data_IF_121457656871
#
_entry.id   IF_121457656871
#
_cell.length_a   1.000
_cell.length_b   1.000
_cell.length_c   1.000
_cell.angle_alpha   90.00
_cell.angle_beta   90.00
_cell.angle_gamma   90.00
#
_symmetry.space_group_name_H-M   'P 1'
#
loop_
_entity.id
_entity.type
_entity.pdbx_description
1 polymer ?
#
# COMPACT_ATOMS: atom_id res chain seq x y z
N UNK A 1 23.93 -15.97 21.30
CA UNK A 1 23.80 -14.81 20.93
C UNK A 1 21.99 -14.59 20.54
N UNK A 2 21.27 -14.33 21.47
CA UNK A 2 19.92 -13.85 21.19
C UNK A 2 19.41 -12.75 20.55
N UNK A 3 19.36 -12.41 19.31
CA UNK A 3 19.39 -11.44 19.20
C UNK A 3 17.68 -11.49 18.01
N UNK A 4 16.77 -11.59 19.22
CA UNK A 4 15.24 -10.90 18.88
C UNK A 4 14.36 -10.17 19.45
N UNK A 5 15.47 -8.60 19.11
CA UNK A 5 14.79 -7.24 19.61
C UNK A 5 13.52 -7.42 19.93
N UNK A 6 13.43 -7.26 21.39
CA UNK A 6 11.60 -7.14 22.20
C UNK A 6 11.15 -5.99 21.68
N UNK A 7 12.13 -4.92 21.25
CA UNK A 7 11.45 -3.27 20.75
C UNK A 7 10.38 -3.47 19.58
N UNK A 8 8.98 -3.15 19.73
CA UNK A 8 8.28 -3.25 18.29
C UNK A 8 8.90 -2.84 17.35
N UNK A 9 8.37 -2.70 16.47
CA UNK A 9 9.09 -2.43 15.64
C UNK A 9 7.86 -1.34 15.45
N UNK A 10 8.47 -0.15 15.02
CA UNK A 10 7.48 1.03 15.06
C UNK A 10 6.70 1.49 13.65
N UNK A 11 5.44 1.35 13.88
CA UNK A 11 4.74 1.78 12.55
C UNK A 11 5.30 3.49 11.57
N UNK A 12 5.39 3.33 10.50
CA UNK A 12 6.09 4.12 9.87
C UNK A 12 5.89 5.81 10.32
N UNK A 13 4.37 5.85 10.80
CA UNK A 13 3.79 7.02 11.96
C UNK A 13 4.52 7.27 12.82
N UNK A 14 4.77 6.32 13.59
CA UNK A 14 5.66 5.85 15.43
C UNK A 14 6.81 6.46 14.58
N UNK A 15 7.44 5.93 13.46
CA UNK A 15 9.28 6.31 13.39
C UNK A 15 9.34 7.51 13.30
N UNK A 16 8.22 8.26 11.98
CA UNK A 16 8.17 9.48 11.60
C UNK A 16 8.29 10.47 12.65
N UNK A 17 7.32 10.34 13.90
CA UNK A 17 7.02 11.23 14.72
C UNK A 17 8.49 11.26 15.65
N UNK A 18 8.81 9.97 16.26
CA UNK A 18 10.41 9.85 17.01
C UNK A 18 11.18 10.43 16.13
N UNK A 19 11.38 10.26 15.04
CA UNK A 19 12.70 11.00 14.32
C UNK A 19 12.69 12.51 14.15
N UNK A 20 11.33 13.18 14.36
CA UNK A 20 11.37 14.76 14.22
C UNK A 20 11.27 15.19 12.51
N UNK A 21 12.30 16.73 12.65
CA UNK A 21 12.68 16.53 11.60
C UNK A 21 13.69 16.06 10.73
N UNK A 22 14.36 15.21 10.87
CA UNK A 22 15.20 14.10 10.24
C UNK A 22 15.34 14.04 8.79
N UNK A 23 13.66 13.29 8.32
CA UNK A 23 13.48 13.18 7.04
C UNK A 23 12.59 14.42 6.33
N UNK A 24 12.69 15.55 7.06
CA UNK A 24 11.42 16.88 5.96
C UNK A 24 12.00 16.86 4.80
N UNK A 25 10.85 16.61 4.33
CA UNK A 25 10.80 16.86 2.71
C UNK A 25 11.15 15.41 2.08
N UNK A 26 11.14 14.43 2.83
CA UNK A 26 11.40 12.67 2.39
C UNK A 26 9.87 12.22 1.76
N UNK A 27 9.64 11.29 1.01
CA UNK A 27 8.54 11.11 0.45
C UNK A 27 7.97 9.36 0.68
N UNK A 28 7.06 9.05 1.30
CA UNK A 28 6.95 7.61 1.44
C UNK A 28 5.66 7.37 0.56
N UNK A 29 5.20 6.24 -0.39
CA UNK A 29 4.60 5.56 -0.89
C UNK A 29 3.65 4.55 -0.72
N UNK A 30 2.81 4.43 0.49
CA UNK A 30 1.47 3.28 0.99
C UNK A 30 1.34 2.64 -0.53
N UNK A 31 0.82 1.30 -0.42
CA UNK A 31 0.75 0.51 -1.34
C UNK A 31 -1.37 0.74 -1.37
N UNK A 32 -1.65 1.49 -0.72
CA UNK A 32 -3.05 1.91 0.01
C UNK A 32 -3.40 3.34 -0.05
N UNK A 33 -4.34 3.74 -0.12
CA UNK A 33 -5.31 5.08 0.00
C UNK A 33 -4.37 5.26 1.89
N UNK A 34 -3.49 6.81 1.84
CA UNK A 34 -2.84 6.67 3.05
C UNK A 34 -3.96 7.25 4.10
N UNK A 35 -3.07 7.22 5.44
CA UNK A 35 -4.27 7.67 6.25
C UNK A 35 -4.41 8.81 6.70
N UNK A 36 -3.49 9.48 6.44
CA UNK A 36 -3.80 11.18 6.25
C UNK A 36 -4.80 11.69 4.94
N UNK A 37 -5.31 10.86 3.99
CA UNK A 37 -6.20 11.38 3.40
C UNK A 37 -7.45 11.08 3.93
N UNK A 38 -8.51 12.21 3.65
CA UNK A 38 -9.48 12.49 4.43
C UNK A 38 -10.72 12.01 2.77
N UNK A 39 -10.61 11.07 2.15
CA UNK A 39 -11.42 10.60 1.06
C UNK A 39 -12.83 10.26 1.51
N UNK A 40 -13.24 10.29 2.74
CA UNK A 40 -14.75 9.91 2.89
C UNK A 40 -14.17 8.17 1.98
N UNK A 41 -13.56 7.44 2.57
CA UNK A 41 -14.19 6.03 2.31
C UNK A 41 -13.94 5.23 3.37
N UNK A 42 -15.39 4.32 3.16
CA UNK A 42 -15.79 3.79 4.34
C UNK A 42 -15.01 2.84 4.74
N UNK A 43 -14.38 2.10 4.13
CA UNK A 43 -13.01 0.82 4.57
C UNK A 43 -12.04 1.36 5.34
N UNK A 44 -11.80 2.00 4.67
CA UNK A 44 -10.41 2.81 5.43
C UNK A 44 -11.00 3.34 6.62
N UNK A 45 -12.37 4.26 7.06
CA UNK A 45 -12.25 4.58 8.05
C UNK A 45 -12.95 3.64 8.69
N UNK A 46 -13.17 1.99 8.81
CA UNK A 46 -13.49 1.36 9.67
C UNK A 46 -12.76 0.37 9.92
N UNK A 47 -11.27 0.36 9.38
CA UNK A 47 -10.56 -0.27 9.61
C UNK A 47 -9.93 1.09 10.80
N UNK A 48 -9.79 2.41 10.56
CA UNK A 48 -8.71 3.32 11.84
C UNK A 48 -9.82 2.90 12.60
N UNK A 49 -11.54 3.11 12.78
CA UNK A 49 -12.53 2.47 14.27
C UNK A 49 -11.88 1.75 14.90
N UNK A 50 -11.54 0.44 13.96
CA UNK A 50 -11.65 -1.11 14.37
C UNK A 50 -10.27 -1.07 15.32
N UNK A 51 -9.03 -0.48 14.86
CA UNK A 51 -7.88 0.04 15.80
C UNK A 51 -8.22 0.73 16.64
N UNK A 52 -8.67 1.54 16.94
CA UNK A 52 -8.79 2.19 17.95
C UNK A 52 -9.88 1.71 18.90
N UNK A 53 -10.78 0.68 18.86
CA UNK A 53 -11.36 0.21 19.59
C UNK A 53 -10.68 -1.10 20.14
N UNK A 54 -9.62 -1.54 19.29
CA UNK A 54 -9.04 -2.73 20.44
C UNK A 54 -7.51 -2.25 20.94
N UNK A 55 -7.42 -0.75 20.38
CA UNK A 55 -6.41 0.12 21.57
C UNK A 55 -4.90 -0.53 21.16
N UNK A 56 -5.14 -0.34 19.07
CA UNK A 56 -3.50 -0.45 18.47
C UNK A 56 -3.64 0.58 17.63
N UNK A 57 -2.19 0.95 17.44
CA UNK A 57 -1.73 1.72 16.60
C UNK A 57 -2.23 1.34 15.30
N UNK A 58 -2.17 2.26 14.62
CA UNK A 58 -2.29 2.28 13.09
C UNK A 58 -0.71 2.07 12.16
N UNK A 59 -0.60 0.73 11.53
CA UNK A 59 0.36 0.29 10.90
C UNK A 59 -0.12 0.17 9.61
N UNK A 60 1.05 0.32 8.96
CA UNK A 60 0.90 0.19 7.43
C UNK A 60 0.52 -1.43 7.03
N UNK A 61 1.73 -2.28 7.63
CA UNK A 61 1.15 -3.70 7.99
C UNK A 61 0.45 -4.33 8.11
N UNK A 62 -0.75 -3.55 9.19
CA UNK A 62 -1.86 -3.78 9.68
C UNK A 62 -2.55 -3.48 8.60
N UNK A 63 -3.17 -2.47 7.77
CA UNK A 63 -4.06 -2.45 6.34
C UNK A 63 -3.32 -3.45 5.67
N UNK A 64 -2.34 -3.52 5.43
CA UNK A 64 -1.83 -4.67 4.23
C UNK A 64 -2.19 -6.12 4.42
N UNK A 65 -2.32 -5.98 5.91
CA UNK A 65 -3.24 -7.85 6.79
C UNK A 65 -4.93 -7.90 6.44
N UNK A 66 -5.30 -6.16 6.65
CA UNK A 66 -6.80 -5.97 6.41
C UNK A 66 -7.07 -6.03 5.35
N UNK A 67 -6.52 -5.67 4.27
CA UNK A 67 -6.52 -5.91 2.67
C UNK A 67 -6.71 -7.28 2.30
N UNK A 68 -5.46 -7.87 2.67
CA UNK A 68 -5.61 -9.26 2.67
C UNK A 68 -6.76 -10.13 2.99
N UNK A 69 -7.24 -9.50 4.45
CA UNK A 69 -8.25 -10.76 4.88
C UNK A 69 -9.53 -10.00 4.10
N UNK A 70 -9.85 -9.10 3.52
CA UNK A 70 -10.82 -8.79 2.48
C UNK A 70 -11.26 -9.31 1.38
N UNK A 71 -9.71 -9.54 0.62
CA UNK A 71 -9.32 -10.47 -0.26
C UNK A 71 -9.92 -11.80 -0.01
N UNK A 72 -9.86 -12.67 0.59
CA UNK A 72 -9.82 -13.91 1.41
C UNK A 72 -11.63 -13.93 1.50
N UNK A 73 -11.91 -12.80 2.03
CA UNK A 73 -13.47 -12.77 2.40
C UNK A 73 -14.24 -12.91 1.09
N UNK A 74 -13.99 -11.95 0.34
CA UNK A 74 -14.68 -11.67 -0.80
C UNK A 74 -14.54 -12.66 -1.56
N UNK A 75 -13.12 -13.44 -1.47
CA UNK A 75 -13.35 -15.07 -2.28
C UNK A 75 -14.20 -15.89 -2.04
N UNK A 76 -14.30 -16.12 -0.51
CA UNK A 76 -15.33 -17.30 0.22
C UNK A 76 -17.10 -16.28 -0.36
N UNK A 77 -17.07 -15.45 0.39
CA UNK A 77 -18.62 -14.94 -0.75
C UNK A 77 -18.10 -15.32 -1.91
N UNK A 78 -17.95 -14.67 -2.76
CA UNK A 78 -18.03 -14.54 -4.13
C UNK A 78 -17.89 -16.32 -4.65
N UNK A 79 -17.56 -17.31 -4.08
CA UNK A 79 -17.65 -19.19 -4.28
C UNK A 79 -18.86 -19.01 -3.98
N UNK A 80 -19.67 -18.62 -2.53
CA UNK A 80 -21.22 -19.02 -2.58
C UNK A 80 -21.03 -19.77 -1.45
N UNK A 81 -22.20 -20.36 -0.46
CA UNK A 81 -22.55 -21.11 0.85
C UNK A 81 -21.71 -22.49 0.85
N UNK A 82 -21.80 -23.18 -0.51
CA UNK A 82 -20.94 -24.35 -0.79
C UNK A 82 -19.38 -24.29 -1.42
N UNK A 83 -18.65 -23.86 -0.63
CA UNK A 83 -17.25 -23.70 -1.06
C UNK A 83 -16.18 -24.79 -0.52
N UNK A 84 -15.33 -24.93 -1.68
CA UNK A 84 -14.02 -25.35 -1.06
C UNK A 84 -12.65 -24.21 -1.51
N UNK A 85 -11.52 -24.70 -1.65
CA UNK A 85 -10.30 -23.84 -2.09
C UNK A 85 -10.04 -23.67 -2.58
N UNK A 86 -10.36 -24.50 -3.85
CA UNK A 86 -10.35 -24.25 -5.74
C UNK A 86 -12.03 -23.19 -5.97
N UNK A 87 -12.56 -23.70 -5.65
CA UNK A 87 -13.56 -22.46 -5.93
C UNK A 87 -13.63 -20.99 -5.56
N UNK A 88 -12.95 -21.26 -4.19
CA UNK A 88 -12.91 -19.89 -3.67
C UNK A 88 -11.29 -18.60 -4.26
N UNK A 89 -10.91 -19.01 -4.65
CA UNK A 89 -9.18 -19.36 -5.86
C UNK A 89 -10.00 -18.62 -7.21
N UNK A 90 -10.72 -19.87 -7.93
CA UNK A 90 -10.98 -19.63 -8.97
C UNK A 90 -12.40 -18.30 -8.95
N UNK A 91 -13.19 -18.02 -7.56
CA UNK A 91 -13.90 -16.85 -8.03
C UNK A 91 -13.52 -15.60 -7.87
N UNK A 92 -12.12 -15.24 -6.79
CA UNK A 92 -11.03 -14.35 -6.60
C UNK A 92 -10.49 -14.26 -7.86
N UNK A 93 -9.98 -15.16 -8.45
CA UNK A 93 -9.62 -14.80 -10.32
C UNK A 93 -10.64 -14.28 -11.24
N UNK A 94 -11.54 -14.28 -10.98
CA UNK A 94 -12.79 -13.85 -12.47
C UNK A 94 -12.92 -12.05 -11.83
N UNK A 95 -12.04 -12.02 -10.60
CA UNK A 95 -12.48 -10.48 -10.59
C UNK A 95 -11.28 -9.56 -11.05
N UNK A 96 -11.54 -8.58 -12.55
CA UNK A 96 -10.77 -8.10 -12.69
C UNK A 96 -10.30 -6.76 -12.34
N UNK A 97 -11.40 -5.91 -11.60
CA UNK A 97 -11.07 -4.74 -10.77
C UNK A 97 -11.52 -5.02 -9.61
N UNK A 98 -10.82 -5.80 -8.68
CA UNK A 98 -10.44 -5.90 -7.23
C UNK A 98 -9.96 -4.60 -6.08
N UNK A 99 -10.65 -3.64 -5.68
CA UNK A 99 -10.00 -2.41 -5.23
C UNK A 99 -10.22 -2.44 -3.04
N UNK A 100 -10.47 -3.34 -2.91
CA UNK A 100 -10.50 -3.55 -1.52
C UNK A 100 -11.73 -2.53 -1.04
N UNK A 101 -12.75 -2.02 -1.94
CA UNK A 101 -13.57 -1.31 -1.33
C UNK A 101 -13.02 0.72 -1.45
N UNK A 102 -11.94 0.41 -2.64
CA UNK A 102 -11.23 1.70 -2.90
C UNK A 102 -9.90 1.88 -2.12
N UNK A 103 -9.60 0.88 -1.34
CA UNK A 103 -8.43 1.06 -0.59
C UNK A 103 -7.19 1.20 -1.40
N UNK A 104 -7.12 0.10 -2.94
CA UNK A 104 -5.79 0.30 -3.60
C UNK A 104 -6.35 0.59 -4.49
N UNK A 105 -5.44 0.43 -5.66
CA UNK A 105 -5.94 0.89 -7.58
C UNK A 105 -6.05 -0.49 -7.55
N UNK A 106 -6.89 -0.41 -8.59
CA UNK A 106 -7.74 -2.07 -8.93
C UNK A 106 -7.11 -3.18 -9.05
N UNK A 107 -6.64 -4.11 -8.81
CA UNK A 107 -6.22 -5.35 -9.31
C UNK A 107 -7.47 -6.14 -10.22
N UNK A 108 -6.51 -6.46 -11.75
CA UNK A 108 -6.84 -7.14 -12.09
C UNK A 108 -6.10 -8.89 -11.65
N UNK A 109 -6.91 -9.62 -11.40
CA UNK A 109 -6.62 -10.91 -10.66
C UNK A 109 -6.83 -11.95 -11.39
N UNK A 110 -7.25 -11.73 -12.69
CA UNK A 110 -7.22 -12.72 -13.75
C UNK A 110 -6.06 -13.18 -14.06
N UNK A 111 -5.21 -11.67 -14.07
CA UNK A 111 -4.00 -11.86 -14.92
C UNK A 111 -2.84 -11.79 -13.76
N UNK A 112 -3.06 -10.76 -12.84
CA UNK A 112 -1.74 -9.82 -12.12
C UNK A 112 -1.46 -10.73 -10.66
N UNK A 113 -0.89 -11.84 -10.64
CA UNK A 113 -0.36 -12.68 -9.52
C UNK A 113 0.67 -12.66 -8.96
N UNK A 114 1.30 -11.82 -9.96
CA UNK A 114 2.99 -11.76 -9.78
C UNK A 114 3.52 -9.88 -10.16
N UNK A 115 4.43 -9.81 -9.51
CA UNK A 115 4.79 -8.74 -10.13
C UNK A 115 4.71 -7.79 -11.08
N UNK A 116 3.58 -6.66 -11.26
CA UNK A 116 4.07 -6.08 -12.39
C UNK A 116 5.03 -5.70 -13.22
N UNK A 117 4.95 -6.37 -14.57
CA UNK A 117 6.05 -5.70 -15.62
C UNK A 117 5.70 -4.68 -16.69
N UNK A 118 6.40 -3.79 -16.96
CA UNK A 118 5.74 -2.52 -17.37
C UNK A 118 5.84 -2.64 -19.14
N UNK A 119 4.87 -2.22 -19.55
CA UNK A 119 4.72 -3.02 -20.80
C UNK A 119 3.90 -4.60 -20.99
N UNK A 120 3.89 -5.32 -20.55
CA UNK A 120 3.86 -6.75 -20.46
C UNK A 120 2.19 -7.19 -19.66
N UNK A 121 1.20 -6.98 -21.03
CA UNK A 121 0.00 -6.66 -20.87
C UNK A 121 -0.23 -7.79 -20.10
N UNK A 122 -0.06 -9.04 -19.99
CA UNK A 122 0.10 -10.51 -19.14
C UNK A 122 -0.15 -9.73 -17.49
N UNK A 123 0.35 -8.87 -17.05
CA UNK A 123 0.71 -8.24 -15.71
C UNK A 123 0.71 -7.04 -15.37
N UNK A 124 0.86 -6.28 -16.35
CA UNK A 124 0.90 -4.26 -15.97
C UNK A 124 -0.31 -3.99 -16.23
N UNK A 125 -0.07 -2.63 -15.41
CA UNK A 125 -1.05 -1.92 -14.79
C UNK A 125 -2.15 -1.39 -16.09
N UNK A 126 -2.88 -1.14 -16.54
CA UNK A 126 -3.70 -0.60 -17.60
C UNK A 126 -3.60 1.16 -16.90
N UNK A 127 -3.20 1.52 -16.20
CA UNK A 127 -3.06 2.85 -14.88
C UNK A 127 -1.96 2.30 -13.86
N UNK A 128 -0.93 3.15 -13.90
CA UNK A 128 -0.17 2.86 -12.27
C UNK A 128 -0.51 4.29 -11.71
N UNK A 129 -1.22 4.21 -10.73
CA UNK A 129 -0.85 4.66 -9.57
C UNK A 129 -0.30 4.71 -8.17
N UNK A 130 0.06 5.95 -7.47
CA UNK A 130 0.68 5.83 -6.63
C UNK A 130 0.23 7.00 -5.12
N UNK A 131 0.42 6.93 -3.89
CA UNK A 131 -0.32 8.11 -2.85
C UNK A 131 0.48 8.11 -2.19
N UNK A 132 1.76 9.39 -2.83
CA UNK A 132 2.56 9.78 -1.92
C UNK A 132 2.30 10.35 -0.63
N UNK A 133 2.82 10.30 0.41
CA UNK A 133 3.07 11.17 1.61
C UNK A 133 4.44 11.88 2.23
N UNK A 134 4.57 13.00 2.32
CA UNK A 134 5.71 13.84 2.53
C UNK A 134 6.00 13.64 4.22
N UNK A 135 6.93 13.47 4.55
CA UNK A 135 7.10 13.94 5.81
C UNK A 135 7.81 14.78 6.20
N UNK A 136 7.27 15.68 7.22
CA UNK A 136 7.14 17.69 7.84
C UNK A 136 6.86 17.57 9.35
N UNK A 137 7.90 17.93 10.11
CA UNK A 137 8.01 17.96 11.43
C UNK A 137 7.56 17.28 12.25
N UNK A 138 8.11 15.78 11.85
CA UNK A 138 7.85 14.44 12.80
C UNK A 138 6.05 13.88 12.25
N UNK A 139 5.68 14.52 10.98
CA UNK A 139 4.05 14.14 10.77
C UNK A 139 4.13 13.99 9.08
N UNK A 140 3.18 13.00 8.68
CA UNK A 140 3.13 12.60 7.25
C UNK A 140 1.67 13.39 6.86
N UNK A 141 2.28 14.05 5.71
CA UNK A 141 1.28 15.06 5.15
C UNK A 141 1.12 14.50 3.50
N UNK A 142 -0.62 14.88 3.26
CA UNK A 142 -0.63 14.10 1.85
C UNK A 142 -0.19 15.23 0.64
N UNK A 143 0.31 14.49 -0.54
CA UNK A 143 1.01 15.71 -1.21
C UNK A 143 -0.37 15.90 -2.37
N UNK A 144 -0.92 14.91 -2.84
CA UNK A 144 -2.66 14.79 -3.31
C UNK A 144 -3.43 15.67 -2.98
N UNK A 145 -4.42 16.47 -3.51
CA UNK A 145 -5.89 16.45 -3.12
C UNK A 145 -6.64 15.19 -1.70
N UNK A 146 -6.63 15.32 -0.80
CA UNK A 146 -7.02 14.12 0.49
C UNK A 146 -8.01 13.86 0.22
N UNK A 147 -9.46 14.71 -0.90
CA UNK A 147 -10.32 13.53 -1.43
C UNK A 147 -10.24 12.86 -2.93
N UNK A 148 -8.93 12.41 -3.35
CA UNK A 148 -8.44 12.25 -4.64
C UNK A 148 -6.99 12.05 -4.61
N UNK A 149 -6.38 11.06 -3.35
CA UNK A 149 -4.64 10.87 -2.78
C UNK A 149 -3.75 10.22 -3.95
N UNK A 150 -4.27 9.83 -5.21
CA UNK A 150 -3.99 9.13 -6.31
C UNK A 150 -3.59 10.13 -7.25
N UNK A 151 -2.10 9.82 -7.30
CA UNK A 151 -1.17 10.18 -8.64
C UNK A 151 -1.55 9.03 -10.12
N UNK A 152 -1.86 9.36 -10.82
CA UNK A 152 -2.18 8.53 -11.94
C UNK A 152 -1.55 8.46 -12.85
N UNK A 153 -1.09 7.53 -13.61
CA UNK A 153 -0.29 8.42 -15.17
C UNK A 153 -0.44 6.65 -15.91
N UNK A 154 -0.52 7.19 -17.28
CA UNK A 154 -0.27 5.96 -17.98
C UNK A 154 1.20 5.78 -18.83
N UNK A 155 1.12 4.81 -19.60
CA UNK A 155 2.14 3.94 -20.45
C UNK A 155 3.35 5.41 -20.96
N UNK A 156 2.93 6.71 -21.08
CA UNK A 156 3.37 8.04 -21.16
C UNK A 156 3.22 9.27 -20.89
N UNK A 157 2.94 9.41 -19.65
CA UNK A 157 2.65 10.65 -19.00
C UNK A 157 4.60 11.24 -18.67
N UNK A 158 5.18 11.69 -19.24
CA UNK A 158 6.30 12.81 -18.32
C UNK A 158 5.86 13.35 -17.74
N UNK A 159 4.97 13.56 -17.09
CA UNK A 159 4.51 14.53 -15.61
C UNK A 159 4.41 13.92 -14.99
N UNK A 160 4.57 12.46 -14.77
CA UNK A 160 5.49 11.54 -13.33
C UNK A 160 6.60 12.12 -13.35
N UNK A 161 7.58 12.74 -13.83
CA UNK A 161 8.38 13.23 -14.13
C UNK A 161 8.48 14.88 -14.18
N UNK A 162 7.18 15.43 -13.82
CA UNK A 162 7.22 16.51 -13.43
C UNK A 162 6.37 17.17 -12.30
N UNK A 163 6.50 16.66 -11.62
CA UNK A 163 6.79 16.72 -9.94
C UNK A 163 8.23 17.57 -9.73
N UNK A 164 8.37 18.61 -10.20
CA UNK A 164 9.76 19.43 -11.05
C UNK A 164 10.65 19.02 -9.92
N UNK A 165 12.29 18.31 -10.41
CA UNK A 165 12.76 18.00 -9.46
C UNK A 165 14.20 18.99 -8.85
N UNK A 166 13.65 19.90 -8.52
CA UNK A 166 14.69 20.68 -7.82
C UNK A 166 14.13 20.48 -5.99
N UNK A 167 13.71 19.66 -5.62
CA UNK A 167 13.48 18.93 -4.57
C UNK A 167 13.62 17.26 -4.03
N UNK A 168 13.06 16.52 -5.02
CA UNK A 168 13.02 15.04 -4.91
C UNK A 168 14.64 14.89 -4.56
N UNK A 169 15.50 14.95 -3.97
CA UNK A 169 16.52 14.32 -3.47
C UNK A 169 15.43 13.05 -2.19
N UNK A 170 15.45 11.78 -2.45
CA UNK A 170 15.37 10.59 -1.39
C UNK A 170 13.80 10.10 -1.78
N UNK A 171 13.62 9.78 -2.88
CA UNK A 171 12.62 8.63 -2.93
C UNK A 171 13.00 7.59 -1.55
N UNK A 172 12.18 6.95 -0.31
CA UNK A 172 12.72 5.64 -0.12
C UNK A 172 11.48 5.01 -0.38
N UNK A 173 12.10 4.43 -1.30
CA UNK A 173 11.25 2.94 -1.83
C UNK A 173 11.07 1.61 -0.46
N UNK A 174 10.02 1.81 0.19
CA UNK A 174 10.07 1.01 0.84
C UNK A 174 9.32 0.09 0.18
N UNK A 175 9.98 -0.81 -0.82
CA UNK A 175 10.62 -2.40 -1.42
C UNK A 175 11.04 -2.99 -0.34
N UNK A 176 10.93 -4.09 0.47
CA UNK A 176 11.82 -4.71 0.91
C UNK A 176 12.94 -5.39 0.02
N UNK A 177 14.45 -4.42 0.07
CA UNK A 177 15.51 -4.63 -0.51
C UNK A 177 16.30 -6.01 0.51
N UNK A 178 15.36 -7.37 -0.26
CA UNK A 178 15.58 -8.83 0.64
C UNK A 178 16.41 -9.35 -0.37
N UNK A 179 17.73 -8.87 -1.04
CA UNK A 179 18.68 -9.95 -1.33
C UNK A 179 19.83 -9.64 -1.99
N UNK A 180 21.23 -9.87 -1.75
CA UNK A 180 21.39 -10.92 -1.43
C UNK A 180 22.96 -11.13 -0.42
N UNK A 181 22.66 -11.97 1.09
CA UNK A 181 24.04 -12.46 1.34
C UNK A 181 24.17 -13.83 0.63
N UNK A 182 25.23 -14.05 0.02
CA UNK A 182 26.44 -14.72 -0.57
C UNK A 182 27.75 -13.88 -0.51
N UNK A 183 28.54 -14.82 0.20
CA UNK A 183 29.87 -14.79 0.17
C UNK A 183 30.40 -14.05 1.29
N UNK A 184 30.96 -14.31 1.98
CA UNK A 184 32.15 -14.89 2.62
C UNK A 184 32.89 -15.94 3.68
N UNK A 185 33.19 -17.19 3.32
CA UNK A 185 33.53 -18.01 4.78
C UNK A 185 32.92 -18.83 5.04
#
# INVERSE_FOLDING_TARGET
MTWCSTTPIPTTIRFVAEAGDLFDGDFVTPQFMPFEADAGNPCRQRFIDTMAELGRDLSELAMVGWINADAAYTAILSAGPVFDRKSAIDALNSQTAYDAGGLIVPIDWSRQHVTPVEGDATNDYALECFAPVRMSGGALETVADPATPWFCGGQHDPRLGRAQPNSLRRLILTAADCAPCRQHR
#
